data_IF_283469233879
#
_entry.id   IF_283469233879
#
_cell.length_a   1.000
_cell.length_b   1.000
_cell.length_c   1.000
_cell.angle_alpha   90.00
_cell.angle_beta   90.00
_cell.angle_gamma   90.00
#
_symmetry.space_group_name_H-M   'P 1'
#
loop_
_entity.id
_entity.type
_entity.pdbx_description
1 polymer ?
#
# COMPACT_ATOMS: atom_id res chain seq x y z
N UNK A 1 9.00 9.18 -13.70
CA UNK A 1 9.34 7.58 -13.56
C UNK A 1 8.81 6.66 -12.34
N UNK A 2 9.71 7.13 -11.00
CA UNK A 2 9.77 6.83 -9.50
C UNK A 2 8.14 6.69 -8.99
N UNK A 3 7.70 7.76 -9.33
CA UNK A 3 5.69 8.17 -9.05
C UNK A 3 4.99 7.07 -9.77
N UNK A 4 4.86 7.06 -11.02
CA UNK A 4 4.37 5.88 -11.38
C UNK A 4 4.37 4.55 -11.12
N UNK A 5 5.73 4.10 -10.97
CA UNK A 5 6.13 2.67 -10.51
C UNK A 5 5.59 2.96 -9.11
N UNK A 6 5.63 3.56 -7.91
CA UNK A 6 5.82 3.41 -6.91
C UNK A 6 4.12 3.84 -6.34
N UNK A 7 3.23 4.08 -7.37
CA UNK A 7 1.89 4.10 -7.48
C UNK A 7 1.09 2.68 -7.91
N UNK A 8 1.77 2.25 -9.12
CA UNK A 8 1.35 0.61 -9.70
C UNK A 8 1.71 -0.41 -8.35
N UNK A 9 2.88 -0.04 -7.93
CA UNK A 9 3.34 -1.26 -6.33
C UNK A 9 2.02 -0.75 -5.81
N UNK A 10 2.02 0.68 -5.19
CA UNK A 10 0.41 0.45 -4.25
C UNK A 10 -0.59 -0.09 -4.45
N UNK A 11 -1.05 0.21 -5.89
CA UNK A 11 -2.15 -0.62 -6.63
C UNK A 11 -2.41 -1.63 -6.12
N UNK A 12 -1.66 -2.89 -6.52
CA UNK A 12 -1.24 -3.99 -6.68
C UNK A 12 -1.48 -4.70 -5.00
N UNK A 13 -0.44 -3.73 -4.46
CA UNK A 13 -0.57 -4.10 -3.06
C UNK A 13 -1.88 -4.27 -2.01
N UNK A 14 -2.55 -3.40 -2.14
CA UNK A 14 -3.75 -3.08 -1.95
C UNK A 14 -4.89 -3.93 -2.84
N UNK A 15 -5.09 -4.42 -4.17
CA UNK A 15 -5.40 -5.44 -4.97
C UNK A 15 -5.42 -6.71 -3.84
N UNK A 16 -4.05 -7.24 -3.81
CA UNK A 16 -4.04 -8.07 -3.19
C UNK A 16 -4.04 -8.58 -1.68
N UNK A 17 -4.16 -7.45 -0.62
CA UNK A 17 -4.62 -6.99 0.56
C UNK A 17 -5.69 -7.54 0.52
N UNK A 18 -6.80 -6.98 -0.50
CA UNK A 18 -8.00 -7.32 -0.27
C UNK A 18 -8.42 -8.33 -0.80
N UNK A 19 -7.79 -9.60 -1.74
CA UNK A 19 -8.42 -10.38 -1.58
C UNK A 19 -7.58 -11.62 -0.57
N UNK A 20 -6.41 -11.50 -0.01
CA UNK A 20 -6.34 -11.80 1.17
C UNK A 20 -6.95 -11.79 2.32
N UNK A 21 -7.41 -11.01 2.43
CA UNK A 21 -8.50 -10.36 3.50
C UNK A 21 -9.97 -11.24 3.23
N UNK A 22 -10.19 -11.51 2.01
CA UNK A 22 -11.56 -12.24 1.81
C UNK A 22 -11.16 -14.03 1.88
N UNK A 23 -9.74 -14.02 1.71
CA UNK A 23 -9.46 -15.07 1.76
C UNK A 23 -8.80 -16.05 2.90
N UNK A 24 -8.74 -15.11 4.54
CA UNK A 24 -8.13 -15.46 5.65
C UNK A 24 -9.27 -14.98 6.45
N UNK A 25 -10.22 -13.96 6.24
CA UNK A 25 -11.42 -13.99 7.13
C UNK A 25 -12.15 -15.27 7.63
N UNK A 26 -12.33 -15.06 8.91
CA UNK A 26 -13.48 -16.27 9.52
C UNK A 26 -14.51 -16.28 8.92
N UNK A 27 -15.53 -15.06 9.08
CA UNK A 27 -16.65 -14.18 9.03
C UNK A 27 -16.31 -13.34 7.98
N UNK A 28 -17.93 -13.18 7.27
CA UNK A 28 -18.06 -12.01 6.68
C UNK A 28 -17.52 -10.82 6.79
N UNK A 29 -18.00 -10.54 8.60
CA UNK A 29 -17.57 -8.94 8.76
C UNK A 29 -16.10 -8.54 8.70
N UNK A 30 -15.43 -9.66 9.66
CA UNK A 30 -14.43 -9.82 9.35
C UNK A 30 -13.44 -9.28 8.36
N UNK A 31 -13.88 -9.77 6.87
CA UNK A 31 -13.49 -10.01 5.74
C UNK A 31 -13.06 -8.86 5.07
N UNK A 32 -14.49 -8.24 5.04
CA UNK A 32 -15.27 -6.69 5.04
C UNK A 32 -13.94 -5.73 5.82
N UNK A 33 -13.85 -5.85 7.15
CA UNK A 33 -13.39 -4.76 7.94
C UNK A 33 -11.76 -5.14 7.69
N UNK A 34 -11.16 -6.21 7.32
CA UNK A 34 -9.68 -5.91 6.68
C UNK A 34 -9.55 -5.60 5.16
N UNK A 35 -10.61 -5.51 4.55
CA UNK A 35 -10.75 -5.26 2.98
C UNK A 35 -10.54 -3.72 3.43
N UNK A 36 -11.14 -2.83 3.65
CA UNK A 36 -11.44 -1.47 4.36
C UNK A 36 -10.43 -0.93 4.66
N UNK A 37 -9.67 -1.66 5.89
CA UNK A 37 -8.49 -1.18 6.86
C UNK A 37 -7.20 -1.32 5.82
N UNK A 38 -7.30 -2.28 4.86
CA UNK A 38 -6.23 -2.44 3.97
C UNK A 38 -6.12 -1.45 2.32
N UNK A 39 -7.53 -1.10 2.41
CA UNK A 39 -7.67 0.54 1.41
C UNK A 39 -7.16 1.58 1.50
N UNK A 40 -7.52 1.70 3.14
CA UNK A 40 -7.53 3.28 3.61
C UNK A 40 -6.26 3.62 4.09
N UNK A 41 -5.70 2.72 4.77
CA UNK A 41 -4.26 2.88 5.96
C UNK A 41 -3.10 2.25 5.49
N UNK A 42 -3.00 1.96 4.20
CA UNK A 42 -1.86 1.21 3.57
C UNK A 42 -0.78 2.55 3.87
N UNK A 43 0.45 2.02 4.06
CA UNK A 43 1.06 0.36 4.08
C UNK A 43 0.84 0.13 5.55
N UNK A 44 0.48 0.41 6.70
CA UNK A 44 0.63 0.48 8.27
C UNK A 44 -0.35 -0.93 8.35
N UNK A 45 -1.90 -0.69 7.60
CA UNK A 45 -2.62 -1.36 7.41
C UNK A 45 -2.14 -3.12 7.11
N UNK A 46 -1.42 -2.79 6.37
CA UNK A 46 -0.37 -4.34 5.71
C UNK A 46 0.08 -4.81 6.63
N UNK A 47 0.84 -4.10 7.53
CA UNK A 47 2.18 -4.59 8.37
C UNK A 47 1.14 -5.52 10.03
N UNK A 48 -0.39 -4.73 9.95
CA UNK A 48 -0.78 -5.08 11.12
C UNK A 48 -1.28 -6.46 10.68
N UNK A 49 -2.15 -6.36 9.66
CA UNK A 49 -2.93 -7.54 8.91
C UNK A 49 -1.57 -8.79 8.76
N UNK A 50 -0.25 -8.47 8.74
CA UNK A 50 0.64 -9.58 8.08
C UNK A 50 0.96 -10.02 9.52
N UNK A 51 0.97 -9.30 10.99
CA UNK A 51 1.23 -9.59 11.95
C UNK A 51 0.04 -10.80 12.61
N UNK A 52 -1.62 -10.05 12.59
CA UNK A 52 -2.70 -10.53 13.08
C UNK A 52 -3.34 -12.10 12.17
N UNK A 53 -3.00 -11.82 10.79
CA UNK A 53 -3.38 -13.21 10.02
C UNK A 53 -2.00 -14.09 10.03
N UNK A 54 -0.43 -13.63 10.06
CA UNK A 54 0.53 -14.41 9.39
C UNK A 54 0.47 -14.83 8.26
N UNK A 55 0.13 -13.49 7.44
CA UNK A 55 -0.03 -13.37 5.77
C UNK A 55 0.08 -12.62 5.33
N UNK A 56 0.61 -12.32 4.38
CA UNK A 56 0.77 -11.01 3.04
C UNK A 56 1.94 -10.53 3.48
N UNK A 57 2.93 -11.31 3.47
CA UNK A 57 4.88 -10.54 3.88
C UNK A 57 4.73 -10.14 2.14
N UNK A 58 4.69 -10.59 1.46
CA UNK A 58 5.32 -10.15 0.24
C UNK A 58 4.42 -8.75 -0.06
N UNK A 59 3.06 -8.73 -0.37
CA UNK A 59 2.47 -7.61 -0.69
C UNK A 59 2.72 -6.63 0.24
N UNK A 60 3.05 -6.75 1.19
CA UNK A 60 3.20 -5.99 2.49
C UNK A 60 4.54 -5.35 1.85
N UNK A 61 5.88 -6.03 1.46
CA UNK A 61 7.49 -5.64 1.06
C UNK A 61 6.62 -4.86 -0.03
N UNK A 62 6.27 -5.15 -0.96
CA UNK A 62 5.80 -4.55 -2.32
C UNK A 62 4.68 -3.02 -1.87
N UNK A 63 3.70 -3.00 -0.37
CA UNK A 63 3.20 -1.73 -0.44
C UNK A 63 4.24 -0.86 -0.20
N UNK A 64 5.26 -1.45 0.86
CA UNK A 64 6.25 -0.24 1.66
C UNK A 64 7.19 0.25 0.38
N UNK A 65 7.66 -0.98 -0.31
CA UNK A 65 8.71 -0.34 -1.60
C UNK A 65 7.80 0.40 -2.46
N UNK A 66 6.63 0.35 -2.89
CA UNK A 66 6.06 1.48 -3.68
C UNK A 66 5.71 2.50 -2.83
N UNK A 67 5.59 2.73 -1.63
CA UNK A 67 5.57 3.66 -0.85
C UNK A 67 6.75 4.92 -0.83
N UNK A 68 7.97 4.06 -1.22
CA UNK A 68 9.27 4.85 -0.84
C UNK A 68 9.15 5.40 -2.13
N UNK A 69 8.70 4.58 -2.98
CA UNK A 69 9.15 5.18 -4.87
C UNK A 69 8.16 5.75 -5.02
N UNK A 70 7.10 5.85 -4.48
CA UNK A 70 6.07 6.81 -4.55
C UNK A 70 6.58 8.05 -3.71
N UNK A 71 7.27 8.46 -2.28
CA UNK A 71 7.32 9.15 -2.12
C UNK A 71 8.85 10.04 -2.59
N UNK A 72 9.66 9.36 -2.83
CA UNK A 72 10.68 9.57 -3.29
C UNK A 72 10.14 10.59 -5.11
N UNK A 73 9.28 9.69 -5.75
CA UNK A 73 9.23 10.59 -6.79
C UNK A 73 8.34 11.75 -6.59
N UNK A 74 7.68 12.06 -5.32
CA UNK A 74 6.61 12.83 -5.41
C UNK A 74 7.77 13.90 -5.00
N UNK A 75 8.71 13.68 -3.85
CA UNK A 75 9.51 15.06 -3.46
C UNK A 75 10.36 15.12 -4.40
N UNK A 76 11.55 14.41 -5.54
CA UNK A 76 12.09 15.19 -6.35
C UNK A 76 11.35 16.01 -7.56
N UNK A 77 9.64 15.76 -7.95
CA UNK A 77 9.24 16.44 -8.57
C UNK A 77 8.38 17.30 -8.12
N UNK A 78 7.94 17.97 -6.77
CA UNK A 78 8.05 18.95 -6.10
C UNK A 78 9.38 20.16 -5.60
N UNK A 79 10.54 19.19 -5.95
CA UNK A 79 11.85 19.66 -5.53
C UNK A 79 11.83 20.86 -6.91
N UNK A 80 11.93 19.82 -8.28
CA UNK A 80 12.19 20.43 -9.66
C UNK A 80 10.65 21.84 -9.51
N UNK A 81 9.74 21.93 -9.40
CA UNK A 81 8.86 22.72 -9.56
C UNK A 81 8.81 24.10 -9.03
N UNK A 82 9.16 23.66 -7.42
CA UNK A 82 9.59 24.68 -6.56
C UNK A 82 10.86 25.92 -6.95
N UNK A 83 11.86 25.18 -7.78
CA UNK A 83 13.03 25.51 -8.14
C UNK A 83 13.12 26.56 -9.41
N UNK A 84 11.45 26.39 -10.08
CA UNK A 84 11.33 27.21 -11.06
C UNK A 84 10.49 27.92 -10.79
N UNK A 85 10.20 28.14 -9.31
CA UNK A 85 8.65 29.38 -9.44
C UNK A 85 9.72 30.58 -8.69
N UNK A 86 9.37 31.89 -9.75
CA UNK A 86 9.58 33.43 -9.75
C UNK A 86 9.83 33.63 -8.45
#
# INVERSE_FOLDING_TARGET
MFLGIGALLMLICVIWFVVLSVQTGASTGEKVIWAIVNLLFQPLAGIIFFIVKKQGLIPMILGIIGVVFYGYGFTTSMGEIMSTMP
#
